data_IF_258975116990
#
_entry.id   IF_258975116990
#
_cell.length_a   1.000
_cell.length_b   1.000
_cell.length_c   1.000
_cell.angle_alpha   90.00
_cell.angle_beta   90.00
_cell.angle_gamma   90.00
#
_symmetry.space_group_name_H-M   'P 1'
#
loop_
_entity.id
_entity.type
_entity.pdbx_description
1 polymer ?
#
# COMPACT_ATOMS: atom_id res chain seq x y z
N UNK A 1 17.01 9.29 -3.39
CA UNK A 1 15.49 9.79 -3.72
C UNK A 1 14.97 9.78 -5.25
N UNK A 2 13.97 9.57 -6.09
CA UNK A 2 13.98 9.67 -7.52
C UNK A 2 13.35 11.05 -7.45
N UNK A 3 14.05 11.75 -8.38
CA UNK A 3 13.66 13.37 -8.30
C UNK A 3 12.47 13.59 -9.09
N UNK A 4 11.98 12.90 -9.75
CA UNK A 4 10.88 13.40 -10.19
C UNK A 4 9.52 13.19 -9.63
N UNK A 5 9.78 12.10 -8.37
CA UNK A 5 8.62 12.43 -7.46
C UNK A 5 8.81 12.78 -6.42
N UNK A 6 9.96 13.18 -6.19
CA UNK A 6 10.01 14.21 -5.31
C UNK A 6 9.67 16.01 -5.92
N UNK A 7 9.55 15.87 -7.15
CA UNK A 7 9.76 17.30 -7.58
C UNK A 7 7.74 17.32 -7.89
N UNK A 8 7.05 16.41 -7.86
CA UNK A 8 5.65 15.56 -8.22
C UNK A 8 5.10 16.28 -6.39
N UNK A 9 5.94 15.43 -5.44
CA UNK A 9 5.49 15.56 -4.13
C UNK A 9 5.38 17.02 -3.75
N UNK A 10 6.77 17.84 -3.63
CA UNK A 10 6.74 19.02 -3.96
C UNK A 10 5.44 19.81 -4.47
N UNK A 11 5.05 19.82 -5.67
CA UNK A 11 3.83 20.36 -6.72
C UNK A 11 2.97 20.36 -5.37
N UNK A 12 2.05 18.64 -4.98
CA UNK A 12 1.36 18.40 -4.07
C UNK A 12 1.23 19.06 -2.86
N UNK A 13 2.28 18.88 -2.09
CA UNK A 13 2.35 19.25 -0.67
C UNK A 13 2.35 21.09 -0.79
N UNK A 14 3.03 21.91 -1.77
CA UNK A 14 2.94 23.06 -1.81
C UNK A 14 1.17 23.66 -2.63
N UNK A 15 0.81 22.57 -2.92
CA UNK A 15 -0.52 23.36 -3.81
C UNK A 15 -1.82 23.03 -3.00
N UNK A 16 -1.56 21.76 -1.95
CA UNK A 16 -2.69 21.45 -1.15
C UNK A 16 -2.56 21.61 0.18
N UNK A 17 -1.71 21.69 0.89
CA UNK A 17 -0.76 21.80 2.29
C UNK A 17 -1.32 20.15 2.58
N UNK A 18 -1.29 19.03 2.13
CA UNK A 18 -1.56 17.76 2.04
C UNK A 18 -0.59 16.75 1.73
N UNK A 19 -0.51 15.41 1.64
CA UNK A 19 0.20 14.60 0.80
C UNK A 19 -0.82 14.09 -0.11
N UNK A 20 -0.28 13.16 -1.28
CA UNK A 20 -0.95 12.74 -2.17
C UNK A 20 -1.86 11.64 -1.93
N UNK A 21 -2.96 11.41 -2.59
CA UNK A 21 -3.95 10.35 -1.83
C UNK A 21 -4.84 9.93 -3.61
N UNK A 22 -5.36 8.54 -3.52
CA UNK A 22 -5.48 7.89 -4.60
C UNK A 22 -6.59 7.08 -4.39
N UNK A 23 -7.80 6.91 -4.63
CA UNK A 23 -9.06 5.62 -4.21
C UNK A 23 -9.08 5.13 -6.04
N UNK A 24 -9.88 4.07 -5.22
CA UNK A 24 -10.68 3.32 -6.56
C UNK A 24 -11.60 2.80 -5.91
N UNK A 25 -12.80 3.63 -6.58
CA UNK A 25 -14.33 3.00 -5.85
C UNK A 25 -15.15 2.69 -7.00
N UNK A 26 -16.21 1.49 -6.41
CA UNK A 26 -16.96 1.12 -7.32
C UNK A 26 -17.84 2.62 -7.91
N UNK A 27 -18.36 2.64 -9.27
CA UNK A 27 -19.21 3.73 -10.01
C UNK A 27 -20.35 3.35 -9.39
N UNK A 28 -21.30 4.28 -9.21
CA UNK A 28 -22.79 4.00 -9.04
C UNK A 28 -23.73 3.71 -10.05
N UNK A 29 -23.20 4.00 -11.00
CA UNK A 29 -23.87 4.02 -11.92
C UNK A 29 -23.55 2.82 -13.28
N UNK A 30 -22.36 2.22 -13.11
CA UNK A 30 -21.31 1.68 -13.85
C UNK A 30 -21.12 0.45 -13.09
N UNK A 31 -20.70 -0.49 -13.74
CA UNK A 31 -20.21 -2.02 -13.40
C UNK A 31 -18.72 -1.79 -13.55
N UNK A 32 -18.34 -0.39 -13.51
CA UNK A 32 -16.86 0.28 -13.78
C UNK A 32 -16.23 0.65 -11.99
N UNK A 33 -14.88 1.27 -12.37
CA UNK A 33 -14.48 1.87 -11.00
C UNK A 33 -13.72 2.91 -11.49
N UNK A 34 -13.92 3.68 -10.53
CA UNK A 34 -13.51 5.40 -11.22
C UNK A 34 -12.27 5.42 -9.93
N UNK A 35 -11.00 5.41 -10.76
CA UNK A 35 -9.84 6.64 -10.29
C UNK A 35 -9.83 7.53 -10.26
N UNK A 36 -9.66 7.84 -8.45
CA UNK A 36 -10.24 9.13 -7.96
C UNK A 36 -8.30 9.65 -7.35
N UNK A 37 -8.14 10.94 -8.05
CA UNK A 37 -6.50 11.90 -7.50
C UNK A 37 -6.75 12.96 -6.77
N UNK A 38 -5.91 13.01 -5.58
CA UNK A 38 -6.26 13.97 -4.83
C UNK A 38 -4.60 14.50 -4.75
N UNK A 39 -4.37 15.23 -5.33
CA UNK A 39 -5.05 16.39 -6.32
C UNK A 39 -5.18 15.75 -7.75
N UNK A 40 -6.74 15.86 -8.35
CA UNK A 40 -7.10 15.50 -9.46
C UNK A 40 -5.71 15.69 -10.61
N UNK A 41 -4.80 16.57 -10.96
CA UNK A 41 -3.59 16.49 -12.11
C UNK A 41 -2.65 15.29 -12.11
N UNK A 42 -2.63 14.71 -10.67
CA UNK A 42 -1.58 13.22 -10.28
C UNK A 42 -2.29 12.81 -11.57
N UNK A 43 -3.47 12.35 -12.01
CA UNK A 43 -3.93 11.74 -13.11
C UNK A 43 -3.04 11.67 -14.60
N UNK A 44 -2.39 10.84 -14.98
CA UNK A 44 -1.42 10.75 -16.24
C UNK A 44 0.06 11.41 -15.42
N UNK A 45 0.06 11.63 -14.50
CA UNK A 45 1.53 11.48 -13.59
C UNK A 45 2.14 10.07 -13.47
N UNK A 46 3.47 10.23 -13.77
CA UNK A 46 4.15 8.91 -13.18
C UNK A 46 3.89 8.61 -11.31
N UNK A 47 3.74 9.66 -10.79
CA UNK A 47 3.02 9.88 -9.15
C UNK A 47 1.87 8.85 -9.46
N UNK A 48 1.02 9.76 -10.26
CA UNK A 48 -0.31 8.91 -10.14
C UNK A 48 -0.76 7.13 -10.63
N UNK A 49 0.23 7.43 -11.87
CA UNK A 49 0.13 6.24 -11.92
C UNK A 49 0.73 4.55 -11.22
N UNK A 50 1.70 5.25 -10.43
CA UNK A 50 2.48 4.53 -9.27
C UNK A 50 1.40 4.14 -8.43
N UNK A 51 0.72 5.21 -7.81
CA UNK A 51 -0.64 5.00 -7.14
C UNK A 51 -1.24 4.37 -6.90
N UNK A 52 -1.81 4.23 -8.33
CA UNK A 52 -2.70 3.57 -9.14
C UNK A 52 -2.82 1.84 -9.14
N UNK A 53 -1.02 1.76 -9.56
CA UNK A 53 -1.04 0.28 -9.84
C UNK A 53 -0.37 -0.37 -8.26
N UNK A 54 0.17 0.28 -7.68
CA UNK A 54 0.14 0.06 -6.48
C UNK A 54 -1.30 -0.53 -5.89
N UNK A 55 -2.33 0.39 -5.65
CA UNK A 55 -3.36 -0.42 -4.83
C UNK A 55 -4.15 -1.49 -6.08
N UNK A 56 -4.25 -1.08 -7.42
CA UNK A 56 -5.20 -2.11 -8.06
C UNK A 56 -3.92 -3.24 -7.91
N UNK A 57 -2.80 -3.91 -7.87
CA UNK A 57 -1.97 -4.69 -7.90
C UNK A 57 -2.69 -5.45 -5.99
N UNK A 58 -2.55 -4.78 -4.74
CA UNK A 58 -2.93 -5.34 -3.71
C UNK A 58 -3.94 -5.47 -4.16
N UNK A 59 -5.24 -5.24 -4.92
CA UNK A 59 -6.41 -5.77 -5.00
C UNK A 59 -6.26 -7.51 -5.93
N UNK A 60 -5.59 -8.01 -6.72
CA UNK A 60 -5.17 -9.29 -7.66
C UNK A 60 -4.66 -9.95 -6.31
N UNK A 61 -3.70 -9.27 -5.83
CA UNK A 61 -3.23 -9.91 -4.78
C UNK A 61 -4.23 -10.72 -3.75
N UNK A 62 -5.08 -9.85 -3.07
CA UNK A 62 -6.39 -10.17 -1.67
C UNK A 62 -6.78 -11.14 -2.16
N UNK A 63 -7.55 -10.44 -3.66
CA UNK A 63 -8.33 -11.67 -4.72
C UNK A 63 -7.62 -13.00 -4.73
N UNK A 64 -6.31 -13.44 -4.86
CA UNK A 64 -5.94 -14.92 -5.46
C UNK A 64 -5.62 -14.92 -6.97
N UNK A 65 -5.84 -13.58 -7.53
CA UNK A 65 -5.66 -13.51 -8.84
C UNK A 65 -3.82 -13.73 -9.20
N UNK A 66 -3.12 -13.23 -8.41
CA UNK A 66 -1.96 -13.46 -8.89
C UNK A 66 -1.28 -13.95 -7.39
N UNK A 67 0.35 -15.00 -7.63
CA UNK A 67 0.69 -15.51 -6.64
C UNK A 67 1.06 -14.69 -5.74
N UNK A 68 1.44 -14.93 -4.68
CA UNK A 68 1.19 -14.42 -3.24
C UNK A 68 3.39 -14.13 -2.95
N UNK A 69 3.83 -12.92 -2.84
CA UNK A 69 5.36 -12.50 -3.05
C UNK A 69 5.71 -13.44 -1.96
N UNK A 70 5.28 -14.00 -1.26
CA UNK A 70 5.47 -14.36 0.11
C UNK A 70 5.03 -15.98 0.42
N UNK A 71 6.10 -16.99 0.30
CA UNK A 71 5.67 -18.15 0.28
C UNK A 71 4.91 -18.31 1.70
N UNK A 72 3.33 -18.91 1.77
CA UNK A 72 3.04 -19.22 2.67
C UNK A 72 1.87 -18.05 3.39
N UNK A 73 2.24 -17.11 2.07
CA UNK A 73 1.34 -16.06 2.70
C UNK A 73 -0.41 -16.28 1.92
N UNK A 74 -1.33 -16.44 2.44
CA UNK A 74 -2.51 -16.42 1.42
C UNK A 74 -3.73 -15.11 1.19
N UNK A 75 -4.31 -15.45 0.25
CA UNK A 75 -5.21 -13.88 -0.09
C UNK A 75 -6.36 -14.07 0.91
N UNK A 76 -6.97 -12.98 0.92
CA UNK A 76 -8.09 -13.07 1.90
C UNK A 76 -9.34 -13.96 1.06
N UNK A 77 -9.32 -14.01 -0.22
CA UNK A 77 -9.93 -15.03 -1.01
C UNK A 77 -9.63 -16.39 -0.26
N UNK A 78 -8.61 -16.51 -0.07
CA UNK A 78 -8.17 -18.27 -0.19
C UNK A 78 -8.34 -18.08 1.85
N UNK A 79 -8.08 -17.26 2.28
CA UNK A 79 -8.51 -17.50 4.10
C UNK A 79 -10.20 -17.81 3.83
N UNK A 80 -10.78 -16.83 3.49
CA UNK A 80 -12.26 -16.85 3.35
C UNK A 80 -12.29 -18.24 2.98
N UNK A 81 -12.26 -18.76 1.83
CA UNK A 81 -12.64 -19.78 1.68
C UNK A 81 -12.07 -21.25 2.47
N UNK A 82 -11.15 -21.71 3.01
CA UNK A 82 -10.10 -22.06 3.71
C UNK A 82 -11.45 -22.13 5.30
N UNK A 83 -11.59 -21.27 5.86
CA UNK A 83 -12.14 -20.69 6.59
C UNK A 83 -13.66 -21.21 6.92
N UNK A 84 -13.91 -20.90 5.89
CA UNK A 84 -15.79 -21.67 5.41
C UNK A 84 -16.66 -20.70 6.19
N UNK A 85 -15.88 -18.81 5.34
CA UNK A 85 -16.10 -17.89 5.90
C UNK A 85 -17.59 -17.54 4.69
N UNK A 86 -18.34 -18.52 4.63
CA UNK A 86 -19.85 -18.63 3.44
C UNK A 86 -20.48 -17.16 3.67
N UNK A 87 -20.18 -16.11 3.63
CA UNK A 87 -20.80 -14.75 4.01
C UNK A 87 -19.99 -14.14 2.63
N UNK A 88 -21.42 -13.10 2.22
CA UNK A 88 -21.07 -11.78 1.43
C UNK A 88 -20.41 -11.05 2.14
N UNK A 89 -19.27 -10.29 1.56
CA UNK A 89 -18.99 -9.57 2.16
C UNK A 89 -18.34 -8.63 1.46
N UNK A 90 -18.15 -7.07 2.03
CA UNK A 90 -17.30 -6.23 1.04
C UNK A 90 -16.91 -5.48 1.89
N UNK A 91 -15.16 -4.93 1.57
CA UNK A 91 -14.18 -4.27 2.39
C UNK A 91 -13.51 -3.37 1.36
N UNK A 92 -12.71 -2.32 2.12
CA UNK A 92 -11.64 -1.42 1.27
C UNK A 92 -10.08 -2.26 2.01
N UNK A 93 -9.04 -2.36 1.19
CA UNK A 93 -7.84 -2.14 1.57
C UNK A 93 -6.77 -0.86 1.28
N UNK A 94 -6.18 -0.03 1.73
CA UNK A 94 -5.38 0.91 0.97
C UNK A 94 -4.07 0.88 2.11
N UNK A 95 -2.89 1.61 1.56
CA UNK A 95 -1.59 1.54 1.61
C UNK A 95 -1.74 3.13 2.91
N UNK A 96 -1.04 2.48 3.69
CA UNK A 96 -0.85 3.75 4.56
C UNK A 96 0.49 3.97 4.96
N UNK A 97 0.75 5.17 5.13
CA UNK A 97 2.43 5.57 5.90
C UNK A 97 2.14 5.40 7.38
N UNK A 98 2.87 4.14 8.21
CA UNK A 98 3.25 4.12 9.63
C UNK A 98 3.99 5.22 10.61
N UNK A 99 4.88 5.12 9.80
CA UNK A 99 6.15 5.82 10.23
C UNK A 99 6.98 6.79 8.97
N UNK A 100 7.32 7.95 8.86
CA UNK A 100 8.16 8.47 8.42
C UNK A 100 9.26 9.21 9.41
N UNK A 101 10.56 9.76 8.52
CA UNK A 101 11.13 10.48 9.39
C UNK A 101 12.42 11.07 8.55
N UNK A 102 12.78 12.06 8.66
CA UNK A 102 14.42 12.15 7.79
C UNK A 102 15.64 12.52 8.47
N UNK A 103 16.68 11.63 8.03
CA UNK A 103 17.62 11.73 9.30
C UNK A 103 18.76 12.56 8.49
N UNK A 104 19.46 13.19 8.86
CA UNK A 104 21.07 13.63 8.40
C UNK A 104 22.04 12.86 8.72
N UNK A 105 22.81 12.22 7.66
CA UNK A 105 24.32 11.96 8.04
C UNK A 105 24.76 12.40 8.18
N UNK A 106 26.06 11.80 8.91
CA UNK A 106 27.31 12.03 8.79
C UNK A 106 28.09 13.25 7.71
N UNK A 107 27.80 12.89 6.40
CA UNK A 107 27.98 14.15 5.30
C UNK A 107 26.74 14.83 5.11
N UNK A 108 25.76 15.32 5.60
CA UNK A 108 25.03 15.89 5.56
C UNK A 108 24.71 15.64 4.48
N UNK A 109 24.13 14.39 3.99
CA UNK A 109 23.25 13.65 3.62
C UNK A 109 21.79 13.34 4.00
N UNK A 110 20.74 14.29 3.62
CA UNK A 110 19.01 13.82 4.13
C UNK A 110 18.43 12.51 3.59
N UNK A 111 18.38 11.43 4.36
CA UNK A 111 17.96 10.23 4.36
C UNK A 111 16.59 10.16 4.63
N UNK A 112 15.32 10.08 3.88
CA UNK A 112 14.04 9.83 4.37
C UNK A 112 13.95 8.10 4.57
N UNK A 113 13.12 7.76 5.54
CA UNK A 113 13.33 6.91 5.82
C UNK A 113 11.48 6.45 5.98
N UNK A 114 10.66 5.53 5.49
CA UNK A 114 9.51 5.05 5.90
C UNK A 114 9.11 3.90 6.38
N UNK A 115 7.94 3.53 7.29
CA UNK A 115 7.27 2.41 7.47
C UNK A 115 5.74 2.70 7.20
N UNK A 116 5.49 2.03 5.64
CA UNK A 116 4.19 1.31 5.29
C UNK A 116 3.92 0.38 5.37
N UNK A 117 2.14 0.06 5.24
CA UNK A 117 1.68 -1.11 5.35
C UNK A 117 0.64 -0.70 4.36
N UNK A 118 -0.24 -1.94 5.01
CA UNK A 118 -1.73 -1.96 4.08
C UNK A 118 -2.50 -2.04 5.74
N UNK A 119 -3.74 -0.83 5.66
CA UNK A 119 -5.08 -0.84 6.78
C UNK A 119 -6.34 -2.04 5.61
N UNK A 120 -7.07 -2.34 6.35
CA UNK A 120 -8.29 -2.74 5.80
C UNK A 120 -9.62 -2.53 6.69
N UNK A 121 -10.72 -2.57 6.31
CA UNK A 121 -12.26 -2.37 7.27
C UNK A 121 -13.10 -3.02 5.80
N UNK A 122 -14.13 -3.80 7.30
CA UNK A 122 -15.24 -4.31 6.01
C UNK A 122 -16.48 -3.04 6.12
N UNK A 123 -16.89 -3.14 4.90
CA UNK A 123 -18.20 -2.63 4.32
C UNK A 123 -19.19 -3.06 5.07
N UNK A 124 -20.45 -2.09 5.79
CA UNK A 124 -21.28 -2.37 6.21
C UNK A 124 -22.66 -1.46 5.42
N UNK A 125 -23.51 -2.24 5.21
CA UNK A 125 -24.74 -1.66 4.52
C UNK A 125 -25.38 -0.65 5.55
N UNK A 126 -25.16 0.68 5.52
CA UNK A 126 -26.39 1.29 6.26
C UNK A 126 -28.02 1.48 5.79
N UNK A 127 -28.82 1.89 6.84
CA UNK A 127 -30.26 2.25 7.05
C UNK A 127 -30.66 2.71 5.64
N UNK A 128 -29.70 3.16 4.89
CA UNK A 128 -30.18 4.96 4.05
C UNK A 128 -29.33 3.95 2.71
N UNK A 129 -29.30 2.39 2.56
CA UNK A 129 -29.25 1.33 1.46
C UNK A 129 -27.62 1.75 0.57
N UNK A 130 -26.69 2.68 1.25
CA UNK A 130 -25.17 3.30 1.21
C UNK A 130 -24.48 2.21 1.96
N UNK A 131 -23.20 1.75 1.39
CA UNK A 131 -22.15 1.53 1.87
C UNK A 131 -21.10 2.23 2.54
N UNK A 132 -20.40 2.05 3.96
CA UNK A 132 -20.23 2.88 5.11
C UNK A 132 -18.98 1.78 5.50
N UNK A 133 -17.95 2.41 6.05
CA UNK A 133 -16.80 1.31 6.08
C UNK A 133 -16.80 1.23 7.58
N UNK A 134 -17.04 0.19 8.48
CA UNK A 134 -16.76 -0.52 9.99
C UNK A 134 -16.18 0.42 10.63
N UNK A 135 -16.76 0.95 11.77
CA UNK A 135 -15.62 1.50 12.87
C UNK A 135 -14.62 0.92 12.98
N UNK A 136 -14.73 0.05 13.41
CA UNK A 136 -13.88 -1.46 13.91
C UNK A 136 -14.39 -2.71 12.64
N UNK A 137 -13.02 -3.38 12.42
CA UNK A 137 -13.51 -4.39 11.77
C UNK A 137 -12.96 -5.90 12.53
N UNK A 138 -13.52 -6.98 12.53
CA UNK A 138 -13.10 -7.97 13.95
C UNK A 138 -11.84 -8.56 13.52
N UNK A 139 -11.03 -9.07 14.18
CA UNK A 139 -9.86 -9.20 14.04
C UNK A 139 -9.36 -10.62 13.68
N UNK A 140 -10.78 -11.50 13.46
CA UNK A 140 -10.57 -12.93 12.33
C UNK A 140 -11.34 -12.46 10.93
N UNK A 141 -11.36 -11.16 10.40
CA UNK A 141 -11.65 -10.71 9.04
C UNK A 141 -10.28 -11.27 8.36
N UNK A 142 -10.88 -11.83 6.89
CA UNK A 142 -9.87 -12.56 5.85
C UNK A 142 -9.13 -11.16 5.75
N UNK A 143 -9.95 -9.99 5.41
CA UNK A 143 -9.13 -8.62 5.08
C UNK A 143 -7.93 -8.09 6.06
N UNK A 144 -8.48 -8.24 7.33
CA UNK A 144 -7.54 -7.61 8.64
C UNK A 144 -6.45 -8.88 8.84
N UNK A 145 -6.67 -9.80 8.64
CA UNK A 145 -5.72 -10.89 8.47
C UNK A 145 -4.64 -11.13 8.05
N UNK A 146 -5.09 -10.21 6.17
CA UNK A 146 -4.38 -10.00 4.98
C UNK A 146 -3.73 -9.17 5.14
N UNK A 147 -4.12 -7.96 5.25
CA UNK A 147 -3.15 -6.58 6.04
C UNK A 147 -2.15 -6.78 6.94
N UNK A 148 -2.69 -7.79 8.07
CA UNK A 148 -1.69 -7.77 8.75
C UNK A 148 -0.44 -8.72 8.68
N UNK A 149 -0.66 -9.54 7.42
CA UNK A 149 0.07 -10.30 7.03
C UNK A 149 1.22 -9.81 5.85
N UNK A 150 0.24 -8.70 4.99
CA UNK A 150 1.33 -8.01 4.03
C UNK A 150 1.75 -6.89 4.69
N UNK A 151 1.23 -6.02 5.82
CA UNK A 151 2.14 -4.99 6.47
C UNK A 151 3.58 -5.63 6.89
N UNK A 152 3.53 -7.16 7.73
CA UNK A 152 4.42 -7.79 8.35
C UNK A 152 5.50 -7.68 7.23
N UNK A 153 5.00 -8.18 6.28
CA UNK A 153 6.34 -8.59 4.89
C UNK A 153 6.39 -7.04 3.87
N UNK A 154 5.78 -5.82 4.53
CA UNK A 154 5.71 -5.19 3.50
C UNK A 154 7.32 -4.60 2.35
N UNK A 155 8.35 -5.03 2.93
CA UNK A 155 9.35 -4.08 2.53
C UNK A 155 9.69 -5.68 1.73
N UNK A 156 9.48 -6.44 2.36
CA UNK A 156 10.06 -7.72 1.42
C UNK A 156 8.98 -7.99 -0.10
N UNK A 157 8.23 -7.51 0.19
CA UNK A 157 7.36 -7.26 -0.95
C UNK A 157 7.90 -6.69 -1.69
N UNK A 158 7.85 -4.92 -1.46
CA UNK A 158 8.62 -4.45 -2.14
C UNK A 158 9.88 -4.42 -2.85
N UNK A 159 10.51 -5.26 -2.05
CA UNK A 159 11.89 -5.63 -2.95
C UNK A 159 11.31 -6.62 -3.87
N UNK A 160 10.21 -7.51 -4.53
CA UNK A 160 9.64 -8.47 -5.18
C UNK A 160 9.08 -7.85 -6.03
N UNK A 161 8.07 -6.63 -6.26
CA UNK A 161 7.43 -6.15 -6.67
C UNK A 161 7.31 -4.45 -7.19
N UNK A 162 7.56 -3.92 -8.68
CA UNK A 162 7.86 -3.08 -8.64
C UNK A 162 6.88 -1.89 -8.36
N UNK A 163 5.50 -2.14 -8.55
CA UNK A 163 4.78 -1.31 -7.94
C UNK A 163 4.64 -1.03 -6.67
N UNK A 164 4.91 -2.03 -5.46
CA UNK A 164 4.90 -1.36 -4.47
C UNK A 164 6.44 -1.38 -4.19
N UNK A 165 7.62 -1.19 -4.89
CA UNK A 165 9.02 -0.88 -4.44
C UNK A 165 8.26 0.67 -4.67
N UNK A 166 7.68 1.18 -5.86
CA UNK A 166 7.89 2.26 -6.92
C UNK A 166 6.88 3.13 -5.33
N UNK A 167 5.92 2.79 -4.94
CA UNK A 167 4.81 3.08 -3.79
C UNK A 167 5.68 4.07 -2.55
N UNK A 168 6.93 2.73 -2.22
CA UNK A 168 7.77 2.67 -0.99
C UNK A 168 8.94 4.36 -1.42
N UNK A 169 9.08 3.99 -2.56
CA UNK A 169 10.15 5.51 -2.75
C UNK A 169 9.53 6.75 -3.27
N UNK A 170 7.94 6.92 -3.80
CA UNK A 170 6.70 7.80 -4.15
C UNK A 170 6.94 8.45 -2.38
N UNK A 171 6.79 7.44 -1.46
CA UNK A 171 6.48 7.68 -0.33
C UNK A 171 7.76 8.51 1.01
N UNK A 172 8.84 8.01 0.57
CA UNK A 172 9.76 8.34 0.72
C UNK A 172 10.23 10.05 0.22
N UNK A 173 9.86 9.77 -0.75
CA UNK A 173 10.14 11.14 -1.82
C UNK A 173 8.76 12.54 -1.12
N UNK A 174 7.61 12.10 -0.92
CA UNK A 174 6.64 12.67 -0.17
C UNK A 174 7.31 13.15 1.48
N UNK A 175 7.74 12.28 2.17
CA UNK A 175 8.17 12.63 3.19
C UNK A 175 9.33 13.24 2.81
N UNK A 176 10.33 13.49 2.00
CA UNK A 176 11.55 14.55 2.27
C UNK A 176 10.86 16.00 1.82
N UNK A 177 9.84 15.86 0.39
CA UNK A 177 9.65 17.29 0.18
C UNK A 177 8.18 17.90 1.26
N UNK A 178 8.09 17.26 2.55
CA UNK A 178 7.18 17.78 3.73
C UNK A 178 8.52 18.27 4.45
N UNK A 179 9.53 17.11 4.55
CA UNK A 179 10.21 18.08 5.56
C UNK A 179 11.44 19.43 5.12
N UNK A 180 11.43 19.42 3.72
CA UNK A 180 12.05 20.81 3.18
C UNK A 180 11.11 21.86 2.99
N UNK A 181 10.14 21.60 2.88
CA UNK A 181 8.68 22.84 2.89
C UNK A 181 8.73 23.36 4.32
N UNK A 182 8.30 22.24 5.30
CA UNK A 182 8.36 22.64 6.80
C UNK A 182 9.73 23.34 7.22
N UNK A 183 11.05 23.31 6.87
CA UNK A 183 12.01 23.72 7.00
C UNK A 183 12.55 24.92 6.91
N UNK A 184 11.30 25.22 5.89
CA UNK A 184 11.50 26.58 4.97
C UNK A 184 12.93 26.69 4.16
N UNK A 185 13.21 25.93 3.72
CA UNK A 185 14.44 25.28 2.69
C UNK A 185 14.13 26.06 1.43
N UNK A 186 15.04 27.01 0.77
CA UNK A 186 15.08 27.92 -0.21
C UNK A 186 15.02 27.25 -1.24
N UNK A 187 13.31 26.51 -1.79
CA UNK A 187 13.30 25.61 -3.14
C UNK A 187 13.56 27.02 -4.37
N UNK A 188 13.25 26.97 -5.39
CA UNK A 188 13.70 27.45 -6.73
C UNK A 188 12.20 27.24 -6.96
N UNK A 189 10.88 28.08 -7.36
CA UNK A 189 9.96 27.79 -7.85
C UNK A 189 10.20 26.71 -9.33
N UNK A 190 10.98 26.60 -10.22
CA UNK A 190 11.10 26.05 -10.97
C UNK A 190 11.12 24.18 -10.35
N UNK A 191 11.25 24.07 -9.72
CA UNK A 191 10.86 22.42 -9.08
C UNK A 191 9.36 22.37 -9.39
N UNK A 192 8.22 23.52 -9.10
CA UNK A 192 7.10 23.40 -9.11
C UNK A 192 6.34 23.48 -10.01
N UNK A 193 6.75 23.59 -10.97
CA UNK A 193 6.28 23.54 -12.64
C UNK A 193 6.45 22.43 -13.29
N UNK A 194 6.41 21.23 -12.78
CA UNK A 194 6.72 19.71 -13.79
C UNK A 194 5.30 19.46 -13.77
N UNK A 195 4.35 19.22 -12.96
CA UNK A 195 2.98 19.06 -13.77
C UNK A 195 2.13 20.36 -14.23
N UNK A 196 2.75 21.19 -14.71
CA UNK A 196 2.14 22.16 -15.82
C UNK A 196 1.67 21.30 -17.02
N UNK A 197 2.74 20.64 -17.25
CA UNK A 197 2.11 20.08 -18.58
C UNK A 197 1.00 18.85 -18.11
N UNK A 198 -0.32 19.37 -18.65
CA UNK A 198 -1.43 18.61 -18.32
C UNK A 198 -1.29 17.46 -19.64
N UNK A 199 -0.73 16.60 -18.87
CA UNK A 199 -1.11 15.20 -19.87
C UNK A 199 -2.27 14.95 -20.14
N UNK A 200 -2.70 14.68 -21.35
CA UNK A 200 -3.84 13.80 -21.64
C UNK A 200 -4.85 13.37 -20.58
N UNK A 201 -5.62 13.16 -19.98
CA UNK A 201 -6.48 12.56 -18.99
C UNK A 201 -6.38 10.88 -19.33
N UNK A 202 -5.78 10.00 -18.97
CA UNK A 202 -6.05 8.67 -19.31
C UNK A 202 -7.18 8.36 -18.64
N UNK A 203 -7.66 7.05 -18.94
CA UNK A 203 -9.26 6.51 -19.07
C UNK A 203 -9.05 6.24 -17.38
N UNK A 204 -10.49 7.33 -16.87
CA UNK A 204 -10.57 7.50 -15.63
C UNK A 204 -11.40 6.23 -14.93
N UNK A 205 -12.09 5.89 -15.80
CA UNK A 205 -13.01 4.43 -15.40
C UNK A 205 -12.06 3.06 -15.80
N UNK A 206 -12.54 2.32 -15.33
CA UNK A 206 -12.05 0.63 -15.37
C UNK A 206 -12.53 -0.66 -15.05
N UNK A 207 -12.81 -1.26 -15.66
CA UNK A 207 -13.91 -2.68 -15.43
C UNK A 207 -13.68 -3.09 -14.11
N UNK A 208 -14.86 -3.13 -13.38
CA UNK A 208 -14.72 -3.91 -11.64
C UNK A 208 -14.47 -5.50 -11.75
N UNK A 209 -14.32 -6.28 -12.65
CA UNK A 209 -14.23 -7.37 -12.73
C UNK A 209 -13.24 -8.19 -11.60
N UNK A 210 -12.20 -7.30 -11.27
CA UNK A 210 -11.06 -8.09 -10.36
C UNK A 210 -11.10 -7.32 -9.26
N UNK A 211 -12.25 -6.25 -8.46
CA UNK A 211 -12.25 -6.48 -7.15
C UNK A 211 -13.13 -6.92 -6.74
N UNK A 212 -14.25 -7.36 -7.57
CA UNK A 212 -14.98 -8.58 -6.96
C UNK A 212 -15.19 -10.06 -7.59
N UNK A 213 -14.99 -11.10 -6.25
CA UNK A 213 -15.42 -12.47 -7.34
C UNK A 213 -16.59 -12.83 -6.93
N UNK A 214 -17.70 -13.35 -7.56
CA UNK A 214 -18.51 -14.28 -7.40
C UNK A 214 -18.09 -15.91 -7.29
N UNK A 215 -18.62 -16.69 -6.32
CA UNK A 215 -18.60 -17.89 -6.30
C UNK A 215 -19.03 -18.77 -5.60
N UNK A 216 -19.42 -20.22 -6.01
CA UNK A 216 -20.80 -21.06 -5.39
C UNK A 216 -19.44 -22.47 -4.71
N UNK A 217 -19.48 -22.19 -3.51
CA UNK A 217 -18.96 -24.11 -2.88
C UNK A 217 -20.05 -25.11 -3.29
N UNK A 218 -19.78 -26.09 -4.09
CA UNK A 218 -20.37 -27.10 -4.01
C UNK A 218 -20.29 -28.13 -2.96
N UNK A 219 -20.93 -28.04 -1.79
CA UNK A 219 -20.97 -28.79 -1.07
C UNK A 219 -21.75 -30.74 -1.01
N UNK A 220 -20.95 -31.12 -0.76
CA UNK A 220 -21.63 -33.08 -1.30
C UNK A 220 -21.69 -33.27 0.06
N UNK A 221 -23.03 -33.94 0.20
CA UNK A 221 -23.06 -34.64 1.84
C UNK A 221 -22.70 -35.96 1.97
N UNK A 222 -22.90 -36.63 2.79
CA UNK A 222 -21.95 -37.58 3.09
C UNK A 222 -21.83 -38.87 2.03
N UNK A 223 -23.43 -38.95 1.66
CA UNK A 223 -24.06 -39.97 0.94
C UNK A 223 -23.63 -39.69 -0.78
N UNK A 224 -23.16 -38.53 -0.72
CA UNK A 224 -22.38 -38.34 -1.96
C UNK A 224 -23.45 -37.77 -3.00
N UNK A 225 -24.38 -37.52 -2.38
CA UNK A 225 -25.38 -36.12 -2.54
C UNK A 225 -25.01 -34.54 -3.04
N UNK A 226 -25.92 -34.26 -4.00
CA UNK A 226 -25.27 -32.51 -4.00
C UNK A 226 -26.34 -31.95 -2.54
N UNK A 227 -25.89 -31.03 -1.85
CA UNK A 227 -26.35 -30.87 -0.88
C UNK A 227 -27.41 -29.50 -1.40
N UNK A 228 -28.38 -29.48 -1.09
CA UNK A 228 -29.82 -29.28 -1.78
C UNK A 228 -29.22 -27.50 -2.18
N UNK A 229 -29.51 -27.60 -3.39
CA UNK A 229 -28.74 -25.85 -3.86
C UNK A 229 -29.80 -24.78 -3.65
N UNK A 230 -31.18 -24.93 -3.35
CA UNK A 230 -32.22 -23.67 -3.22
C UNK A 230 -32.12 -23.42 -2.15
N UNK A 231 -31.07 -23.84 -0.76
CA UNK A 231 -31.06 -23.24 0.48
C UNK A 231 -29.67 -22.42 0.24
N UNK A 232 -29.33 -22.43 -0.61
CA UNK A 232 -27.89 -21.69 -0.93
C UNK A 232 -28.21 -20.37 -1.37
N UNK A 233 -28.40 -19.36 -0.85
CA UNK A 233 -28.72 -17.39 -0.74
C UNK A 233 -28.01 -17.52 -2.12
N UNK A 234 -28.02 -17.24 -2.96
CA UNK A 234 -27.62 -17.15 -4.14
C UNK A 234 -25.69 -17.01 -4.45
N UNK A 235 -25.29 -16.43 -5.67
CA UNK A 235 -23.57 -16.54 -5.57
C UNK A 235 -23.55 -15.75 -4.20
N UNK A 236 -22.23 -16.05 -3.69
CA UNK A 236 -21.95 -15.57 -2.93
C UNK A 236 -20.91 -14.63 -3.39
N UNK A 237 -20.45 -12.98 -2.86
CA UNK A 237 -19.58 -12.28 -3.79
C UNK A 237 -18.61 -11.51 -2.63
N UNK A 238 -17.55 -11.71 -2.82
CA UNK A 238 -16.67 -10.65 -1.94
C UNK A 238 -16.32 -9.62 -3.08
N UNK A 239 -15.95 -8.63 -2.14
CA UNK A 239 -15.54 -7.56 -2.80
C UNK A 239 -14.82 -6.53 -2.23
N UNK A 240 -13.21 -5.88 -2.78
CA UNK A 240 -12.70 -5.54 -2.14
C UNK A 240 -11.97 -4.09 -3.06
N UNK A 241 -12.15 -2.90 -2.38
CA UNK A 241 -11.66 -1.79 -2.78
C UNK A 241 -11.11 -0.94 -2.00
N UNK A 242 -10.25 0.72 -2.18
CA UNK A 242 -9.39 0.89 -1.94
C UNK A 242 -8.59 1.83 -2.25
N UNK A 243 -7.47 2.35 -1.99
CA UNK A 243 -6.50 3.57 -2.44
C UNK A 243 -5.12 3.20 -2.05
N UNK A 244 -4.25 4.26 -1.59
CA UNK A 244 -3.80 4.72 -1.10
C UNK A 244 -3.46 5.90 -0.48
N UNK A 245 -2.85 6.49 0.97
CA UNK A 245 -3.33 7.24 1.84
C UNK A 245 -1.89 7.44 2.22
N UNK A 246 -0.91 8.39 2.18
CA UNK A 246 0.50 9.05 2.37
C UNK A 246 0.37 9.91 3.06
N UNK A 247 -0.37 10.72 4.04
CA UNK A 247 -0.81 11.12 4.86
C UNK A 247 -0.22 10.62 6.52
N UNK A 248 0.82 11.06 7.16
CA UNK A 248 1.05 11.04 8.36
C UNK A 248 0.26 11.69 9.67
N UNK A 249 -0.71 12.35 9.31
CA UNK A 249 -1.37 13.31 10.19
C UNK A 249 -2.99 13.44 10.18
N UNK A 250 -3.79 12.14 9.12
CA UNK A 250 -5.29 12.71 8.50
C UNK A 250 -5.65 11.77 9.73
N UNK A 251 -6.63 12.32 10.16
CA UNK A 251 -8.25 12.49 9.87
C UNK A 251 -8.77 11.33 8.95
N UNK A 252 -9.58 10.44 9.28
CA UNK A 252 -9.89 9.54 8.14
C UNK A 252 -10.44 10.15 7.02
N UNK A 253 -10.42 10.03 5.98
CA UNK A 253 -11.35 9.99 4.67
C UNK A 253 -12.24 10.94 4.89
N UNK A 254 -12.92 12.05 4.00
CA UNK A 254 -14.03 12.78 3.91
C UNK A 254 -15.49 11.45 3.43
N UNK A 255 -16.30 11.27 4.34
CA UNK A 255 -17.00 9.63 4.23
C UNK A 255 -16.78 9.10 5.25
N UNK A 256 -16.02 9.09 6.17
CA UNK A 256 -15.70 8.60 7.86
C UNK A 256 -16.34 9.55 8.54
N UNK A 257 -16.77 9.28 9.30
CA UNK A 257 -17.12 10.37 10.41
C UNK A 257 -16.47 9.43 11.79
N UNK A 258 -15.42 10.12 12.05
CA UNK A 258 -14.51 9.76 13.24
C UNK A 258 -14.76 10.75 14.36
N UNK A 259 -16.33 10.92 15.02
CA UNK A 259 -16.88 11.44 15.70
C UNK A 259 -16.33 10.41 17.31
N UNK A 260 -15.86 9.37 17.49
CA UNK A 260 -15.99 9.07 18.51
C UNK A 260 -14.24 8.13 18.99
N UNK A 261 -13.20 8.63 18.12
CA UNK A 261 -11.67 8.01 18.34
C UNK A 261 -10.75 8.85 19.01
N UNK A 262 -11.18 9.51 19.25
CA UNK A 262 -9.74 10.55 19.94
C UNK A 262 -9.60 10.56 21.81
N UNK A 263 -9.46 9.67 22.50
CA UNK A 263 -8.81 9.48 23.77
C UNK A 263 -7.93 8.20 23.88
N UNK A 264 -6.77 8.55 23.52
CA UNK A 264 -4.90 7.84 24.60
C UNK A 264 -3.97 8.62 23.45
N UNK A 265 -3.24 9.23 23.81
CA UNK A 265 -2.69 9.74 24.74
C UNK A 265 -1.13 9.81 24.34
N UNK A 266 -0.01 10.64 24.49
CA UNK A 266 1.10 10.86 24.70
C UNK A 266 2.05 10.56 23.26
N UNK A 267 2.04 11.84 22.75
CA UNK A 267 3.54 12.33 21.75
C UNK A 267 3.93 13.45 22.79
N UNK A 268 4.75 13.50 23.33
CA UNK A 268 5.34 14.60 24.11
C UNK A 268 5.94 15.89 22.95
N UNK A 269 5.56 16.85 22.90
CA UNK A 269 6.16 17.82 21.82
C UNK A 269 7.39 18.32 22.59
N UNK A 270 8.20 18.40 21.84
CA UNK A 270 9.63 18.76 22.64
C UNK A 270 9.50 20.46 21.98
N UNK A 271 9.53 21.43 22.96
CA UNK A 271 9.71 22.65 23.13
C UNK A 271 9.13 23.92 24.13
N UNK A 272 8.93 23.17 25.27
CA UNK A 272 8.46 24.39 26.45
C UNK A 272 10.20 24.12 27.20
N UNK A 273 10.58 25.39 27.46
CA UNK A 273 12.05 25.63 28.43
C UNK A 273 11.28 25.36 30.12
N UNK A 274 11.52 24.65 30.58
CA UNK A 274 10.94 24.43 31.97
C UNK A 274 12.26 25.32 32.98
N UNK A 275 11.58 26.24 33.47
CA UNK A 275 12.66 27.36 34.04
C UNK A 275 13.62 26.75 34.97
N UNK A 276 13.97 27.26 35.54
CA UNK A 276 15.41 27.07 37.19
C UNK A 276 15.05 26.56 38.43
N UNK A 277 15.60 25.42 38.91
CA UNK A 277 15.59 25.29 40.17
C UNK A 277 16.29 24.51 40.57
N UNK A 278 17.47 24.40 41.13
CA UNK A 278 18.94 23.83 42.03
C UNK A 278 18.09 24.63 42.94
N UNK A 279 18.49 23.82 44.57
CA UNK A 279 20.06 22.97 44.68
C UNK A 279 18.87 21.80 45.32
N UNK A 280 20.70 20.84 45.94
CA UNK A 280 20.21 19.86 46.70
C UNK A 280 21.27 18.49 46.44
N UNK A 281 22.72 19.03 46.94
CA UNK A 281 23.77 18.01 47.31
C UNK A 281 23.27 17.00 48.39
N UNK A 282 23.83 15.95 47.53
CA UNK A 282 24.71 14.80 48.84
C UNK A 282 25.20 13.86 48.13
N UNK A 283 26.79 13.21 48.76
CA UNK A 283 27.96 12.21 48.56
C UNK A 283 27.67 11.18 48.70
N UNK A 284 28.02 9.99 47.89
CA UNK A 284 28.85 8.74 48.67
C UNK A 284 29.13 8.31 47.14
N UNK A 285 30.62 8.18 46.55
CA UNK A 285 31.38 7.11 47.20
C UNK A 285 31.21 5.94 47.03
N UNK A 286 31.80 4.84 45.96
CA UNK A 286 32.86 3.79 46.49
C UNK A 286 32.88 2.77 44.89
N UNK A 287 33.63 1.82 44.38
CA UNK A 287 34.28 1.71 43.48
C UNK A 287 34.43 -0.16 43.51
N UNK A 288 34.70 -0.84 42.10
CA UNK A 288 34.49 -1.98 41.83
C UNK A 288 34.46 -2.86 40.63
N UNK A 289 35.59 -2.38 39.51
CA UNK A 289 35.97 -4.03 39.62
C UNK A 289 35.51 -5.01 38.24
N UNK A 290 35.76 -4.58 37.09
CA UNK A 290 35.67 -6.35 36.17
C UNK A 290 34.26 -6.18 35.94
N UNK A 291 34.29 -7.36 34.78
CA UNK A 291 34.86 -8.29 34.12
C UNK A 291 34.19 -8.84 32.68
N UNK A 292 35.50 -8.60 31.76
CA UNK A 292 35.06 -8.99 30.66
C UNK A 292 34.30 -10.18 30.11
N UNK A 293 33.47 -10.83 29.44
CA UNK A 293 33.29 -12.01 28.66
C UNK A 293 32.50 -12.07 27.58
N UNK A 294 33.46 -12.37 26.70
CA UNK A 294 33.34 -13.56 25.49
C UNK A 294 32.27 -13.29 24.73
N UNK A 295 32.13 -12.78 23.36
CA UNK A 295 31.13 -13.16 22.56
C UNK A 295 31.21 -14.59 22.12
N UNK A 296 30.18 -15.22 21.63
CA UNK A 296 29.96 -16.42 21.11
C UNK A 296 29.05 -16.62 19.98
N UNK A 297 29.57 -16.72 19.22
CA UNK A 297 28.53 -17.20 17.85
C UNK A 297 28.37 -18.41 18.19
N UNK A 298 27.15 -18.54 17.34
CA UNK A 298 26.22 -19.99 17.28
C UNK A 298 25.39 -19.59 16.35
N UNK A 299 26.23 -20.26 15.00
CA UNK A 299 25.19 -20.24 13.78
C UNK A 299 25.05 -22.29 13.69
N UNK A 300 23.56 -22.17 13.70
CA UNK A 300 22.70 -23.65 13.28
C UNK A 300 22.35 -23.56 12.26
N UNK A 301 22.35 -23.88 10.92
CA UNK A 301 21.92 -24.18 9.50
C UNK A 301 21.36 -25.41 9.59
N UNK A 302 19.64 -25.61 9.57
CA UNK A 302 18.85 -26.29 9.81
C UNK A 302 18.74 -26.25 7.73
N UNK A 303 19.32 -27.23 7.19
CA UNK A 303 18.78 -27.84 5.75
C UNK A 303 17.37 -28.59 6.21
N UNK A 304 16.18 -27.70 5.75
CA UNK A 304 15.14 -28.58 5.33
C UNK A 304 15.01 -28.75 4.17
N UNK A 305 14.94 -29.89 3.41
CA UNK A 305 14.68 -30.16 1.95
C UNK A 305 13.21 -30.65 2.26
N UNK A 306 12.32 -30.18 1.61
CA UNK A 306 11.01 -30.36 1.74
C UNK A 306 10.72 -31.03 0.08
N UNK A 307 10.71 -31.72 -0.49
CA UNK A 307 10.02 -32.37 -1.76
C UNK A 307 8.64 -32.31 -1.65
N UNK A 308 7.86 -31.59 -2.85
CA UNK A 308 6.32 -31.42 -2.88
C UNK A 308 5.88 -31.58 -4.09
N UNK A 309 5.23 -33.08 -4.62
CA UNK A 309 4.86 -32.94 -5.83
C UNK A 309 3.50 -32.40 -5.44
N UNK A 310 3.44 -31.20 -6.89
CA UNK A 310 1.89 -30.66 -6.62
C UNK A 310 1.04 -31.51 -7.74
N UNK A 311 -0.02 -31.49 -7.76
CA UNK A 311 -1.30 -32.09 -8.58
C UNK A 311 -0.92 -31.36 -9.67
N UNK A 312 -1.03 -32.12 -10.58
CA UNK A 312 -1.14 -31.89 -12.63
C UNK A 312 -2.53 -31.33 -12.75
N UNK A 313 -2.45 -30.13 -12.47
CA UNK A 313 -3.94 -29.52 -13.73
C UNK A 313 -4.10 -30.01 -14.97
N UNK A 314 -5.30 -30.36 -15.41
CA UNK A 314 -5.24 -30.72 -17.04
C UNK A 314 -5.36 -29.32 -18.19
N UNK A 315 -4.64 -29.32 -18.57
CA UNK A 315 -5.05 -28.35 -19.96
C UNK A 315 -6.60 -28.01 -20.61
N UNK A 316 -7.28 -27.14 -20.53
CA UNK A 316 -8.29 -27.23 -21.04
C UNK A 316 -8.67 -25.98 -21.51
N UNK A 317 -8.67 -25.23 -22.86
CA UNK A 317 -9.32 -24.15 -23.12
C UNK A 317 -9.10 -22.67 -22.47
N UNK A 318 -8.31 -21.68 -23.88
CA UNK A 318 -7.41 -20.82 -23.42
C UNK A 318 -8.40 -19.45 -23.15
N UNK A 319 -8.82 -19.13 -21.51
CA UNK A 319 -9.36 -17.77 -21.24
C UNK A 319 -7.78 -16.92 -21.79
N UNK A 320 -8.68 -15.56 -22.11
CA UNK A 320 -8.01 -14.36 -22.48
C UNK A 320 -6.74 -13.96 -21.24
N UNK A 321 -5.41 -14.81 -21.33
CA UNK A 321 -4.32 -14.23 -20.39
C UNK A 321 -4.28 -13.10 -20.56
N UNK A 322 -3.88 -11.76 -19.64
CA UNK A 322 -3.62 -10.39 -19.52
C UNK A 322 -2.64 -10.61 -20.59
N UNK A 323 -2.55 -8.58 -20.96
CA UNK A 323 -1.21 -8.41 -21.78
C UNK A 323 -0.29 -8.22 -20.45
N UNK A 324 0.85 -9.14 -20.27
CA UNK A 324 1.90 -8.63 -20.15
C UNK A 324 2.57 -7.90 -20.59
N UNK A 325 2.46 -6.36 -19.92
CA UNK A 325 3.11 -5.77 -20.44
C UNK A 325 4.82 -5.51 -20.01
N UNK A 326 5.47 -6.16 -20.08
CA UNK A 326 7.06 -6.70 -19.92
C UNK A 326 8.22 -5.65 -19.89
N UNK A 327 7.52 -4.75 -19.24
CA UNK A 327 8.49 -3.41 -18.69
C UNK A 327 9.91 -3.46 -18.41
N UNK A 328 10.39 -4.94 -17.98
CA UNK A 328 11.70 -4.91 -18.29
C UNK A 328 12.50 -5.19 -19.56
N UNK A 329 11.32 -5.25 -20.15
CA UNK A 329 12.42 -5.05 -21.91
C UNK A 329 12.23 -4.04 -22.38
N UNK A 330 12.08 -2.65 -21.81
CA UNK A 330 12.46 -1.49 -22.49
C UNK A 330 14.21 -1.00 -22.49
N UNK A 331 14.65 -1.45 -23.86
CA UNK A 331 15.91 -0.95 -23.61
C UNK A 331 15.93 0.61 -24.19
N UNK A 332 16.87 1.31 -23.52
CA UNK A 332 17.56 2.88 -22.87
C UNK A 332 18.01 3.26 -23.98
N UNK A 333 18.86 1.95 -24.57
CA UNK A 333 20.04 2.41 -25.64
C UNK A 333 19.85 2.92 -26.77
N UNK A 334 18.57 2.49 -27.48
CA UNK A 334 18.27 3.14 -28.85
C UNK A 334 18.19 4.53 -29.29
N UNK A 335 18.34 5.55 -28.26
CA UNK A 335 17.80 7.31 -28.38
C UNK A 335 19.19 7.72 -28.73
N UNK A 336 20.41 7.56 -29.19
CA UNK A 336 21.42 8.61 -29.51
C UNK A 336 22.05 7.69 -30.83
N UNK A 337 21.47 8.05 -32.15
CA UNK A 337 22.06 7.72 -33.40
C UNK A 337 21.31 8.65 -34.72
N UNK A 338 20.88 9.41 -34.94
CA UNK A 338 20.04 10.10 -36.44
C UNK A 338 20.08 11.17 -36.37
N UNK A 339 20.85 11.65 -36.76
CA UNK A 339 21.66 13.40 -36.40
C UNK A 339 22.86 13.32 -37.53
N UNK A 340 23.13 13.41 -38.67
CA UNK A 340 24.00 13.55 -39.47
C UNK A 340 23.80 13.71 -41.04
N UNK A 341 23.77 14.49 -41.65
CA UNK A 341 24.52 14.52 -43.13
C UNK A 341 23.30 14.52 -44.40
N UNK A 342 23.51 15.63 -44.73
CA UNK A 342 22.54 16.14 -46.37
C UNK A 342 22.59 17.25 -46.94
N UNK A 343 24.43 17.89 -46.94
CA UNK A 343 24.78 19.16 -47.23
C UNK A 343 25.51 18.82 -48.68
N UNK A 344 25.02 19.81 -49.76
CA UNK A 344 26.01 19.50 -51.14
C UNK A 344 25.14 19.15 -52.05
N UNK A 345 25.23 19.33 -53.58
CA UNK A 345 25.34 18.60 -54.94
C UNK A 345 24.49 19.60 -55.47
#
# INVERSE_FOLDING_TARGET
>A
VNLEYLLLALQVKRSTGREARFSLDPSPASGMQVKRFEPDWLSGTSAGEVLFQADYYLKELSMGEQEQPVVGMRSCFDIAVDEGIDRRWAGREWFILRKAEVQLSEDNVLVPTVKMGVEAREQVQSHNNGFHDAAITRSDHPLVKYAEMFTRNFDLIAERKGAVHHLREFAKASTLAKFLLEAGSPIKDSWFTLADEKASNGTKEIPSLWSERAFKMIRMTEDGSLANMDDLNGPQRIAVYGGVELDLGGTAPPGWDMAAGIVMGMIPVPGQAAAVAQPGAMAAAMPGAGVARAVRSRRQALKMRATRRGPRVLEGAGLPQGVDLNLDSFDLDAGLLAGGGGGGG
#
